data_IF_632809903880
#
_entry.id   IF_632809903880
#
_cell.length_a   1.000
_cell.length_b   1.000
_cell.length_c   1.000
_cell.angle_alpha   90.00
_cell.angle_beta   90.00
_cell.angle_gamma   90.00
#
_symmetry.space_group_name_H-M   'P 1'
#
loop_
_entity.id
_entity.type
_entity.pdbx_description
1 polymer ?
#
# COMPACT_ATOMS: atom_id res chain seq x y z
N UNK A 1 12.42 -4.01 -18.13
CA UNK A 1 12.28 -3.88 -16.81
C UNK A 1 11.63 -4.40 -15.74
N UNK A 2 11.77 -5.22 -15.33
CA UNK A 2 11.28 -6.12 -13.99
C UNK A 2 10.54 -5.50 -12.80
N UNK A 3 9.76 -6.19 -12.23
CA UNK A 3 9.00 -5.28 -11.23
C UNK A 3 10.01 -5.20 -9.62
N UNK A 4 11.12 -6.54 -9.70
CA UNK A 4 12.11 -5.80 -8.66
C UNK A 4 12.68 -4.87 -9.19
N UNK A 5 13.56 -4.82 -10.61
CA UNK A 5 13.84 -3.13 -10.92
C UNK A 5 12.95 -2.15 -10.14
N UNK A 6 11.76 -2.50 -10.46
CA UNK A 6 10.42 -1.22 -10.07
C UNK A 6 10.89 -0.81 -8.35
N UNK A 7 10.63 -2.07 -7.75
CA UNK A 7 10.73 -1.79 -6.19
C UNK A 7 12.42 -1.54 -6.23
N UNK A 8 13.26 -1.78 -6.27
CA UNK A 8 14.38 -1.26 -5.96
C UNK A 8 15.02 0.80 -6.05
N UNK A 9 14.39 1.00 -6.91
CA UNK A 9 14.00 2.27 -7.67
C UNK A 9 12.97 3.04 -6.74
N UNK A 10 12.35 2.37 -6.62
CA UNK A 10 11.40 3.04 -5.72
C UNK A 10 11.65 4.28 -4.27
N UNK A 11 11.42 5.48 -4.20
CA UNK A 11 11.91 6.22 -3.13
C UNK A 11 10.91 5.52 -1.79
N UNK A 12 10.06 4.49 -1.65
CA UNK A 12 9.31 4.13 -1.11
C UNK A 12 9.24 2.61 -0.44
N UNK A 13 9.33 2.48 0.99
CA UNK A 13 9.03 1.07 0.74
C UNK A 13 7.84 0.28 0.64
N UNK A 14 8.35 -1.12 -0.10
CA UNK A 14 6.60 -1.78 -0.30
C UNK A 14 6.81 -2.83 0.76
N UNK A 15 5.61 -2.49 1.21
CA UNK A 15 5.01 -3.83 2.63
C UNK A 15 4.14 -4.75 1.94
N UNK A 16 4.42 -6.11 2.08
CA UNK A 16 3.29 -6.77 1.90
C UNK A 16 2.62 -7.02 3.11
N UNK A 17 1.12 -6.71 2.79
CA UNK A 17 0.03 -6.35 4.07
C UNK A 17 -0.12 -7.97 5.15
N UNK A 18 -0.06 -9.05 3.77
CA UNK A 18 -0.67 -10.12 4.37
C UNK A 18 0.27 -11.06 4.55
N UNK A 19 1.59 -11.04 4.28
CA UNK A 19 2.11 -12.06 3.69
C UNK A 19 1.95 -13.35 2.74
N UNK A 20 1.27 -12.54 1.64
CA UNK A 20 0.78 -13.63 0.85
C UNK A 20 0.93 -13.09 -0.43
N UNK A 21 1.89 -11.99 -0.93
CA UNK A 21 2.56 -11.21 -1.99
C UNK A 21 0.90 -10.68 -2.63
N UNK A 22 -0.21 -10.91 -1.95
CA UNK A 22 -1.41 -10.68 -2.62
C UNK A 22 -1.76 -9.06 -2.25
N UNK A 23 -1.40 -8.06 -0.92
CA UNK A 23 -1.33 -7.06 -1.30
C UNK A 23 -0.46 -6.09 -0.69
N UNK A 24 -0.04 -5.38 -1.12
CA UNK A 24 1.48 -4.43 -1.15
C UNK A 24 1.22 -2.90 -1.17
N UNK A 25 1.61 -2.36 0.11
CA UNK A 25 1.34 -1.17 0.16
C UNK A 25 2.41 0.19 1.11
N UNK A 26 2.83 0.81 0.26
CA UNK A 26 3.60 2.29 0.63
C UNK A 26 3.40 3.38 1.01
N UNK A 27 3.88 3.88 2.28
CA UNK A 27 3.19 5.44 2.65
C UNK A 27 4.30 6.12 2.32
N UNK A 28 3.93 7.37 2.32
CA UNK A 28 4.89 8.67 2.94
C UNK A 28 4.27 9.42 3.59
N UNK A 29 4.21 10.37 3.73
CA UNK A 29 3.89 11.64 5.03
C UNK A 29 2.20 12.06 4.69
N UNK A 30 2.52 12.83 2.99
CA UNK A 30 0.93 13.04 2.68
C UNK A 30 0.35 12.18 1.97
N UNK A 31 0.81 10.97 1.46
CA UNK A 31 0.25 10.58 0.24
C UNK A 31 0.73 8.80 0.54
N UNK A 32 -0.15 7.59 0.16
CA UNK A 32 -0.08 5.98 0.20
C UNK A 32 -0.95 5.56 -0.78
N UNK A 33 0.11 4.93 -1.56
CA UNK A 33 -0.49 3.62 -2.75
C UNK A 33 -0.06 2.39 -2.36
N UNK A 34 -1.29 1.55 -3.05
CA UNK A 34 -1.05 0.28 -3.07
C UNK A 34 -1.80 -0.44 -3.77
N UNK A 35 -1.35 -1.80 -4.09
CA UNK A 35 -2.17 -3.02 -5.43
C UNK A 35 -2.48 -3.83 -4.36
N UNK A 36 -3.46 -4.10 -5.56
CA UNK A 36 -4.05 -5.29 -4.63
C UNK A 36 -4.74 -6.38 -5.37
N UNK A 37 -4.42 -7.82 -5.25
CA UNK A 37 -4.86 -8.43 -6.46
C UNK A 37 -6.25 -9.27 -6.14
N UNK A 38 -6.81 -9.19 -7.35
CA UNK A 38 -8.39 -9.42 -6.96
C UNK A 38 -8.88 -10.71 -8.58
N UNK A 39 -9.26 -11.57 -9.30
CA UNK A 39 -9.76 -12.14 -10.11
C UNK A 39 -8.48 -12.04 -10.69
N UNK A 40 -7.64 -12.40 -10.58
CA UNK A 40 -6.60 -12.36 -12.08
C UNK A 40 -6.27 -11.46 -12.05
N UNK A 41 -6.61 -10.03 -11.61
CA UNK A 41 -6.01 -8.65 -12.17
C UNK A 41 -5.64 -8.05 -10.64
N UNK A 42 -4.52 -7.06 -10.95
CA UNK A 42 -4.61 -6.25 -10.23
C UNK A 42 -4.55 -4.79 -10.42
N UNK A 43 -4.57 -4.22 -9.12
CA UNK A 43 -5.61 -2.73 -8.55
C UNK A 43 -4.91 -1.70 -8.35
N UNK A 44 -4.11 -0.61 -8.88
CA UNK A 44 -3.82 0.46 -8.19
C UNK A 44 -4.61 1.15 -7.55
N UNK A 45 -3.97 1.74 -6.28
CA UNK A 45 -5.41 2.78 -5.58
C UNK A 45 -4.31 3.50 -4.80
N UNK A 46 -4.36 4.62 -5.12
CA UNK A 46 -3.95 6.36 -4.12
C UNK A 46 -4.71 6.81 -3.41
N UNK A 47 -4.63 7.51 -2.13
CA UNK A 47 -5.08 8.40 -1.77
C UNK A 47 -3.99 9.51 -1.11
N UNK A 48 -4.16 10.50 -0.90
CA UNK A 48 -3.58 12.01 -0.24
C UNK A 48 -4.33 12.26 0.65
N UNK A 49 -3.42 13.20 1.62
CA UNK A 49 -4.30 14.27 2.19
C UNK A 49 -4.85 15.18 1.91
N UNK A 50 -6.30 15.36 2.55
CA UNK A 50 -7.32 15.95 1.78
C UNK A 50 -7.76 15.81 0.17
N UNK A 51 -7.91 14.40 -0.09
CA UNK A 51 -7.69 13.56 -1.09
C UNK A 51 -8.31 12.55 -0.79
N UNK A 52 -9.53 12.22 -1.80
CA UNK A 52 -10.20 11.12 -1.63
C UNK A 52 -9.21 10.05 -2.20
N UNK A 53 -9.47 8.41 -2.05
CA UNK A 53 -8.98 7.25 -2.20
C UNK A 53 -9.64 7.20 -3.50
N UNK A 54 -8.54 7.14 -4.94
CA UNK A 54 -8.97 7.26 -6.36
C UNK A 54 -8.74 5.56 -6.77
N UNK A 55 -8.72 4.74 -7.94
CA UNK A 55 -7.98 3.84 -8.55
C UNK A 55 -7.13 4.89 -8.86
N UNK A 56 -5.99 3.89 -9.46
CA UNK A 56 -5.00 4.30 -10.16
C UNK A 56 -4.94 3.60 -11.67
N UNK A 57 -5.30 2.57 -11.41
CA UNK A 57 -4.98 1.61 -12.70
C UNK A 57 -5.38 0.17 -12.43
N UNK A 58 -5.59 -0.60 -13.49
CA UNK A 58 -5.87 -2.28 -13.59
C UNK A 58 -5.15 -2.76 -14.56
N UNK A 59 -4.38 -3.98 -13.72
CA UNK A 59 -3.75 -4.98 -15.32
C UNK A 59 -3.09 -5.71 -14.23
N UNK A 60 -1.87 -5.88 -14.87
CA UNK A 60 -0.76 -6.83 -14.59
C UNK A 60 0.05 -6.10 -13.23
N UNK A 61 0.87 -6.65 -12.33
CA UNK A 61 1.08 -6.61 -11.27
C UNK A 61 2.71 -5.16 -11.08
N UNK A 62 3.05 -5.50 -12.44
CA UNK A 62 4.30 -4.39 -12.52
C UNK A 62 3.62 -2.62 -12.90
N UNK A 63 2.39 -2.89 -13.70
CA UNK A 63 1.93 -1.54 -14.64
C UNK A 63 0.91 -0.77 -12.79
N UNK A 64 0.55 -1.86 -12.16
CA UNK A 64 -0.46 -1.20 -11.60
C UNK A 64 0.59 -0.74 -10.01
N UNK A 65 2.05 -1.24 -10.11
CA UNK A 65 2.88 -0.97 -9.23
C UNK A 65 3.70 0.31 -9.62
N UNK A 66 4.21 0.55 -10.71
CA UNK A 66 4.39 1.73 -11.50
C UNK A 66 3.31 2.75 -11.54
N UNK A 67 1.76 2.67 -11.59
CA UNK A 67 1.19 3.40 -11.44
C UNK A 67 0.91 3.88 -10.02
N UNK A 68 0.98 3.22 -8.83
CA UNK A 68 1.18 3.27 -7.31
C UNK A 68 2.14 4.27 -7.21
N UNK A 69 3.23 3.64 -7.47
CA UNK A 69 4.80 4.25 -7.56
C UNK A 69 4.71 5.69 -7.90
N UNK A 70 4.24 5.70 -9.11
CA UNK A 70 4.23 7.35 -10.07
C UNK A 70 3.08 8.08 -9.20
N UNK A 71 1.71 7.57 -8.25
CA UNK A 71 1.28 8.25 -7.32
C UNK A 71 1.91 8.74 -6.66
N UNK A 72 2.72 8.59 -5.52
CA UNK A 72 3.76 8.66 -4.33
C UNK A 72 4.49 9.42 -5.11
N UNK A 73 5.43 9.68 -5.76
CA UNK A 73 6.96 10.24 -6.23
C UNK A 73 5.47 12.04 -6.70
N UNK A 74 4.36 11.71 -7.00
CA UNK A 74 3.46 13.09 -7.36
C UNK A 74 3.08 13.65 -6.03
N UNK A 75 2.58 13.02 -4.76
CA UNK A 75 1.95 13.45 -4.01
C UNK A 75 2.85 13.55 -2.78
N UNK A 76 4.27 13.25 -2.48
CA UNK A 76 5.03 13.72 -2.09
C UNK A 76 6.27 14.62 -2.47
N UNK A 77 6.66 15.39 -1.59
CA UNK A 77 8.15 16.12 -1.32
C UNK A 77 9.40 15.38 -0.86
N UNK A 78 10.15 15.61 -1.61
CA UNK A 78 11.35 14.59 -1.41
C UNK A 78 12.10 14.48 -0.27
N UNK A 79 11.91 15.80 0.53
CA UNK A 79 12.15 15.56 1.93
C UNK A 79 11.74 14.50 2.64
N UNK A 80 10.25 14.38 2.33
CA UNK A 80 9.52 13.47 3.41
C UNK A 80 9.10 11.94 2.78
N UNK A 81 9.68 11.82 1.56
CA UNK A 81 9.92 10.11 1.37
C UNK A 81 11.15 9.79 1.77
N UNK A 82 12.34 10.76 2.59
CA UNK A 82 13.18 9.89 3.28
C UNK A 82 13.27 9.83 5.00
N UNK A 83 11.74 8.74 5.35
CA UNK A 83 12.24 8.36 7.01
C UNK A 83 13.76 7.73 6.74
N UNK A 84 14.45 8.81 7.42
CA UNK A 84 15.53 7.48 7.84
C UNK A 84 15.49 6.10 8.02
N UNK A 85 16.27 5.70 7.43
CA UNK A 85 16.51 3.88 7.28
C UNK A 85 16.29 3.42 8.46
N UNK A 86 17.05 4.18 9.67
CA UNK A 86 16.81 3.81 11.17
C UNK A 86 15.42 3.73 11.54
N UNK A 87 14.31 5.30 11.53
CA UNK A 87 13.30 5.11 11.95
C UNK A 87 12.20 4.46 11.18
N UNK A 88 12.22 3.89 9.95
CA UNK A 88 11.79 2.64 9.40
C UNK A 88 11.47 1.00 10.17
N UNK A 89 13.14 0.55 10.82
CA UNK A 89 13.15 -0.64 11.12
C UNK A 89 12.58 -0.48 13.07
N UNK A 90 12.81 0.84 13.28
CA UNK A 90 12.41 0.87 14.79
C UNK A 90 10.86 0.35 15.18
N UNK A 91 10.72 -0.45 16.39
CA UNK A 91 9.19 -0.36 16.66
C UNK A 91 8.57 0.08 16.41
N UNK A 92 7.03 -0.41 16.48
CA UNK A 92 5.72 0.73 16.60
C UNK A 92 5.91 1.44 17.68
N UNK A 93 4.99 2.48 17.52
CA UNK A 93 5.15 3.39 18.87
C UNK A 93 3.59 3.15 19.61
N UNK A 94 3.28 2.77 20.93
CA UNK A 94 2.39 2.82 21.46
C UNK A 94 1.08 3.47 20.71
N UNK A 95 1.06 4.73 19.99
CA UNK A 95 0.28 4.95 19.60
C UNK A 95 -0.26 4.17 18.63
N UNK A 96 0.52 3.75 17.49
CA UNK A 96 0.61 2.95 16.68
C UNK A 96 -0.27 1.68 16.85
N UNK A 97 0.41 1.04 17.71
CA UNK A 97 -0.15 -0.10 18.85
C UNK A 97 -1.97 -0.05 19.14
N UNK A 98 -2.59 1.10 19.31
CA UNK A 98 -3.74 1.08 19.65
C UNK A 98 -4.72 1.51 18.68
N UNK A 99 -4.29 1.37 17.11
CA UNK A 99 -5.04 1.15 16.32
C UNK A 99 -4.75 -0.20 15.32
N UNK A 100 -4.15 -0.86 15.62
CA UNK A 100 -3.64 -2.19 15.41
C UNK A 100 -4.89 -3.22 15.99
N UNK A 101 -4.74 -4.43 15.56
CA UNK A 101 -5.16 -5.74 16.14
C UNK A 101 -4.35 -6.14 17.28
N UNK A 102 -5.11 -6.84 18.18
CA UNK A 102 -4.32 -7.30 19.48
C UNK A 102 -2.98 -7.77 19.34
N UNK A 103 -3.39 -8.94 18.02
CA UNK A 103 -2.40 -10.26 17.63
C UNK A 103 -1.10 -9.37 17.29
N UNK A 104 -0.92 -8.20 16.55
CA UNK A 104 -0.04 -7.14 16.12
C UNK A 104 0.56 -6.55 17.42
N UNK A 105 0.12 -6.93 18.64
CA UNK A 105 1.27 -6.45 20.18
C UNK A 105 2.08 -7.34 20.22
N UNK A 106 1.75 -8.98 19.79
CA UNK A 106 2.29 -9.82 19.93
C UNK A 106 3.87 -10.04 18.62
N UNK A 107 3.78 -9.11 17.76
CA UNK A 107 4.86 -9.53 16.87
C UNK A 107 5.34 -8.62 16.88
N UNK A 108 6.78 -9.20 17.41
CA UNK A 108 8.20 -8.29 17.24
C UNK A 108 9.23 -7.93 16.21
N UNK A 109 8.55 -8.86 15.11
CA UNK A 109 9.05 -8.59 13.98
C UNK A 109 8.91 -7.03 13.10
N UNK A 110 7.11 -6.79 13.62
CA UNK A 110 6.34 -5.51 13.09
C UNK A 110 7.80 -3.95 13.57
N UNK A 111 7.80 -3.48 12.05
CA UNK A 111 8.42 -2.65 12.23
C UNK A 111 7.51 -1.61 12.11
N UNK A 112 8.34 -0.20 12.60
CA UNK A 112 7.41 1.43 12.58
C UNK A 112 6.79 1.28 11.01
N UNK A 113 7.33 1.32 10.10
CA UNK A 113 6.70 1.42 8.95
C UNK A 113 5.61 0.48 8.52
N UNK A 114 5.40 -0.75 8.29
CA UNK A 114 4.76 -1.74 8.90
C UNK A 114 3.47 -1.35 9.24
N UNK A 115 3.16 -1.19 10.56
CA UNK A 115 2.44 -0.82 11.19
C UNK A 115 2.09 0.71 11.21
N UNK A 116 2.58 1.86 10.33
CA UNK A 116 2.19 2.50 9.43
C UNK A 116 1.52 2.11 8.53
N UNK A 117 2.00 1.00 7.56
CA UNK A 117 0.97 0.96 6.17
C UNK A 117 -0.17 0.24 6.93
N UNK A 118 -0.06 -0.99 7.37
CA UNK A 118 -0.97 -1.62 8.12
C UNK A 118 -2.71 -0.62 8.51
N UNK A 119 -1.82 0.62 9.35
CA UNK A 119 -3.26 1.01 10.30
C UNK A 119 -3.63 2.22 9.29
N UNK A 120 -2.41 2.75 7.70
CA UNK A 120 -3.16 3.35 6.42
C UNK A 120 -4.36 2.76 5.91
N UNK A 121 -3.86 1.34 5.56
CA UNK A 121 -4.99 0.02 5.22
C UNK A 121 -6.26 0.02 6.35
N UNK A 122 -6.04 -0.27 7.56
CA UNK A 122 -7.47 -0.16 8.14
C UNK A 122 -8.34 1.06 8.24
N UNK A 123 -7.63 2.51 7.79
CA UNK A 123 -8.46 3.26 7.38
C UNK A 123 -9.19 3.34 6.37
N UNK A 124 -8.61 3.10 5.47
CA UNK A 124 -9.22 3.48 3.91
C UNK A 124 -9.84 2.19 3.26
N UNK A 125 -9.45 0.40 3.88
CA UNK A 125 -9.98 -0.79 3.89
C UNK A 125 -11.10 -0.32 3.08
N UNK A 126 -12.76 0.48 3.44
CA UNK A 126 -13.60 0.25 3.19
C UNK A 126 -13.87 0.89 1.61
N UNK A 127 -12.92 1.95 1.42
CA UNK A 127 -12.75 2.32 0.43
C UNK A 127 -12.32 1.86 -0.82
N UNK A 128 -10.73 1.25 -0.64
CA UNK A 128 -10.03 0.50 -1.14
C UNK A 128 -10.91 -1.00 -1.67
N UNK A 129 -11.48 -1.38 -0.93
CA UNK A 129 -12.76 -3.06 -1.15
C UNK A 129 -13.61 -2.07 -1.88
N UNK A 130 -14.54 -0.99 -1.67
CA UNK A 130 -15.16 -0.61 -3.02
C UNK A 130 -14.51 -0.65 -4.36
N UNK A 131 -13.54 0.14 -4.46
CA UNK A 131 -12.72 0.47 -5.87
C UNK A 131 -12.28 -0.98 -6.28
N UNK A 132 -11.52 -1.83 -5.71
CA UNK A 132 -11.42 -3.00 -6.43
C UNK A 132 -12.40 -3.83 -6.68
N UNK A 133 -13.52 -3.71 -5.51
CA UNK A 133 -14.39 -4.81 -6.27
C UNK A 133 -15.15 -4.29 -7.24
N UNK A 134 -15.35 -2.68 -7.80
CA UNK A 134 -16.20 -2.19 -8.36
C UNK A 134 -15.32 -2.00 -9.92
N UNK A 135 -13.92 -2.16 -9.40
CA UNK A 135 -13.08 -2.33 -11.02
C UNK A 135 -12.98 -3.91 -11.31
N UNK A 136 -13.25 -4.89 -10.83
CA UNK A 136 -13.10 -6.19 -10.87
C UNK A 136 -14.83 -6.52 -11.91
N UNK A 137 -14.48 -6.84 -13.28
CA UNK A 137 -15.78 -6.48 -14.14
C UNK A 137 -15.85 -8.50 -13.32
N UNK A 138 -17.66 -8.15 -13.36
CA UNK A 138 -17.85 -9.74 -12.52
C UNK A 138 -17.57 -10.80 -13.59
N UNK A 139 -16.99 -11.82 -13.80
CA UNK A 139 -16.28 -12.48 -14.89
C UNK A 139 -17.81 -13.01 -15.55
N UNK A 140 -18.27 -12.95 -16.67
CA UNK A 140 -19.40 -13.43 -17.23
C UNK A 140 -18.68 -14.63 -17.33
N UNK A 141 -18.53 -15.63 -16.43
CA UNK A 141 -18.91 -17.14 -16.62
C UNK A 141 -20.02 -17.61 -17.57
N UNK A 142 -19.98 -17.51 -18.94
CA UNK A 142 -20.76 -17.88 -20.01
C UNK A 142 -19.96 -18.82 -20.31
N UNK A 143 -20.02 -20.21 -20.12
CA UNK A 143 -19.98 -21.53 -21.14
C UNK A 143 -19.92 -22.51 -19.75
#
# INVERSE_FOLDING_TARGET
MTEIDLLERSSFAWVDLFDDDAALMANGFNAWGGVFFLEGRWHAVGGAKGEATRLLGVGERAICLAAADDWLNEHETDESAFKSKGWLGQPPTEKQLRYLAPEHRQDYALTRYRASALITFGFNRRAIRQLVTSATPADRRAA
#
